data_IF_526662955379
#
_entry.id   IF_526662955379
#
_cell.length_a   1.000
_cell.length_b   1.000
_cell.length_c   1.000
_cell.angle_alpha   90.00
_cell.angle_beta   90.00
_cell.angle_gamma   90.00
#
_symmetry.space_group_name_H-M   'P 1'
#
loop_
_entity.id
_entity.type
_entity.pdbx_description
1 polymer ?
#
# COMPACT_ATOMS: atom_id res chain seq x y z
N UNK A 1 13.23 63.08 25.40
CA UNK A 1 13.55 61.45 25.64
C UNK A 1 12.27 61.07 24.36
N UNK A 2 11.47 60.95 24.49
CA UNK A 2 10.25 60.55 24.06
C UNK A 2 10.58 60.53 21.96
N UNK A 3 11.51 61.36 21.45
CA UNK A 3 12.01 61.74 20.15
C UNK A 3 13.33 60.56 19.84
N UNK A 4 14.05 60.48 20.83
CA UNK A 4 14.93 59.29 20.65
C UNK A 4 14.71 58.36 20.73
N UNK A 5 13.68 57.82 21.37
CA UNK A 5 13.13 56.67 22.10
C UNK A 5 12.94 55.94 20.33
N UNK A 6 12.05 57.63 19.76
CA UNK A 6 11.29 57.21 18.48
C UNK A 6 12.36 56.39 17.32
N UNK A 7 13.76 57.45 17.00
CA UNK A 7 14.49 57.40 16.37
C UNK A 7 15.11 56.04 16.41
N UNK A 8 15.46 55.49 17.54
CA UNK A 8 16.18 54.32 18.24
C UNK A 8 15.16 53.05 17.51
N UNK A 9 13.68 52.99 18.10
CA UNK A 9 12.97 52.31 17.61
C UNK A 9 13.04 52.34 15.48
N UNK A 10 13.24 53.26 15.38
CA UNK A 10 13.15 53.75 13.99
C UNK A 10 14.67 52.66 12.95
N UNK A 11 15.84 53.15 13.84
CA UNK A 11 16.93 52.08 13.67
C UNK A 11 17.16 50.96 13.93
N UNK A 12 16.39 50.36 14.65
CA UNK A 12 16.02 49.12 14.63
C UNK A 12 15.37 48.33 13.67
N UNK A 13 14.21 49.05 13.48
CA UNK A 13 13.49 48.54 12.11
C UNK A 13 14.36 48.43 10.97
N UNK A 14 15.33 49.82 10.55
CA UNK A 14 16.12 49.70 9.26
C UNK A 14 17.18 48.49 9.23
N UNK A 15 17.65 48.30 10.88
CA UNK A 15 18.66 47.31 11.22
C UNK A 15 17.67 45.69 10.25
N UNK A 16 16.90 45.63 10.98
CA UNK A 16 15.67 44.35 10.79
C UNK A 16 15.16 44.28 8.91
N UNK A 17 15.34 45.65 8.54
CA UNK A 17 14.83 44.97 6.68
C UNK A 17 16.43 44.98 6.13
N UNK A 18 17.46 45.73 6.34
CA UNK A 18 18.76 45.55 5.77
C UNK A 18 18.91 44.22 6.19
N UNK A 19 19.03 43.74 6.90
CA UNK A 19 19.17 41.96 7.60
C UNK A 19 18.54 41.23 6.64
N UNK A 20 17.02 41.19 6.79
CA UNK A 20 16.06 41.02 5.67
C UNK A 20 16.30 40.76 4.30
N UNK A 21 16.79 41.65 3.30
CA UNK A 21 17.37 41.50 2.33
C UNK A 21 18.62 41.34 2.29
N UNK A 22 19.60 41.13 3.07
CA UNK A 22 20.89 40.33 2.88
C UNK A 22 20.49 38.76 2.62
N UNK A 23 19.58 38.46 3.68
CA UNK A 23 19.15 37.05 3.94
C UNK A 23 18.80 36.72 2.41
N UNK A 24 17.70 37.37 1.54
CA UNK A 24 17.60 37.22 0.08
C UNK A 24 18.38 37.14 -0.89
N UNK A 25 19.88 37.60 -0.18
CA UNK A 25 20.94 37.55 -1.12
C UNK A 25 21.61 35.90 -1.46
N UNK A 26 21.25 35.36 -0.43
CA UNK A 26 21.72 34.33 0.07
C UNK A 26 20.74 32.89 0.02
N UNK A 27 20.96 32.29 -1.12
CA UNK A 27 19.80 30.99 -1.81
C UNK A 27 20.52 29.84 -0.99
N UNK A 28 19.48 29.74 0.39
CA UNK A 28 19.96 28.36 1.11
C UNK A 28 18.58 27.32 0.55
N UNK A 29 19.35 25.99 1.00
CA UNK A 29 18.43 24.96 0.59
C UNK A 29 17.52 25.02 2.16
N UNK A 30 15.57 25.15 1.96
CA UNK A 30 14.95 24.89 3.50
C UNK A 30 14.65 23.49 3.65
N UNK A 31 15.16 22.76 3.36
CA UNK A 31 14.86 21.10 3.85
C UNK A 31 16.55 20.16 2.74
N UNK A 32 16.49 19.28 3.58
CA UNK A 32 17.31 17.87 3.51
C UNK A 32 16.97 17.72 2.03
N UNK A 33 17.29 17.73 0.65
CA UNK A 33 16.87 16.34 -0.47
C UNK A 33 18.14 16.65 -1.28
N UNK A 34 18.22 16.30 -2.45
CA UNK A 34 18.88 15.96 -3.77
C UNK A 34 18.74 17.27 -4.43
N UNK A 35 19.92 18.11 -5.12
CA UNK A 35 19.68 18.90 -6.10
C UNK A 35 19.44 18.48 -7.57
N UNK A 36 18.47 18.97 -8.19
CA UNK A 36 18.60 18.50 -9.75
C UNK A 36 19.21 19.32 -10.45
N UNK A 37 19.25 19.15 -11.96
CA UNK A 37 20.62 19.96 -12.87
C UNK A 37 20.39 21.97 -12.29
N UNK A 38 21.29 22.43 -12.44
CA UNK A 38 21.59 23.75 -11.91
C UNK A 38 20.55 24.62 -13.66
N UNK A 39 19.68 25.38 -13.51
CA UNK A 39 18.99 26.07 -14.02
C UNK A 39 19.81 27.29 -14.90
N UNK A 40 20.83 28.04 -14.15
CA UNK A 40 21.11 29.13 -14.44
C UNK A 40 23.05 28.81 -14.37
N UNK A 41 23.62 29.89 -14.97
CA UNK A 41 25.30 29.87 -15.43
C UNK A 41 25.40 30.53 -14.36
N UNK A 42 26.89 30.87 -13.90
CA UNK A 42 27.50 32.29 -13.16
C UNK A 42 27.87 33.25 -13.80
N UNK A 43 27.38 34.10 -12.88
CA UNK A 43 27.10 35.30 -14.06
C UNK A 43 25.74 35.73 -14.23
N UNK A 44 24.99 34.67 -14.42
CA UNK A 44 23.23 35.30 -14.97
C UNK A 44 22.74 35.83 -14.15
N UNK A 45 21.40 36.46 -14.42
CA UNK A 45 20.74 37.96 -13.77
C UNK A 45 20.19 37.05 -12.93
N UNK A 46 19.87 37.09 -11.71
CA UNK A 46 18.62 36.01 -10.76
C UNK A 46 17.75 36.72 -10.14
N UNK A 47 16.84 36.67 -10.27
CA UNK A 47 15.25 37.26 -10.02
C UNK A 47 14.63 36.35 -9.19
N UNK A 48 13.30 36.72 -8.59
CA UNK A 48 12.33 35.61 -7.98
C UNK A 48 11.86 34.43 -8.58
N UNK A 49 11.94 34.92 -9.90
CA UNK A 49 11.15 34.43 -10.93
C UNK A 49 11.85 33.68 -11.68
N UNK A 50 13.54 33.76 -11.73
CA UNK A 50 13.99 32.00 -12.15
C UNK A 50 14.10 31.02 -11.32
N UNK A 51 13.76 29.55 -11.96
CA UNK A 51 14.61 28.82 -10.90
C UNK A 51 15.82 28.46 -10.96
N UNK A 52 16.56 28.31 -9.95
CA UNK A 52 18.07 28.20 -10.03
C UNK A 52 18.00 26.59 -10.15
N UNK A 53 17.73 25.94 -8.81
CA UNK A 53 17.51 24.67 -9.37
C UNK A 53 16.44 23.64 -8.92
N UNK A 54 15.99 22.55 -9.12
CA UNK A 54 15.27 21.81 -8.15
C UNK A 54 15.75 21.17 -7.05
N UNK A 55 15.07 21.37 -5.77
CA UNK A 55 15.70 20.70 -4.73
C UNK A 55 13.97 19.25 -4.52
N UNK A 56 14.72 18.21 -4.32
CA UNK A 56 13.83 16.81 -4.40
C UNK A 56 13.78 16.06 -2.72
N UNK A 57 13.38 16.17 -1.93
CA UNK A 57 12.99 15.52 -1.13
C UNK A 57 13.20 14.01 -1.11
N UNK A 58 13.76 13.17 -0.76
CA UNK A 58 13.68 11.50 -1.32
C UNK A 58 13.81 10.76 0.13
N UNK A 59 13.88 11.48 0.97
CA UNK A 59 13.47 10.40 2.67
C UNK A 59 12.47 11.33 3.71
N UNK A 60 11.37 11.05 3.92
CA UNK A 60 10.59 10.27 3.38
C UNK A 60 10.15 10.40 1.90
N UNK A 61 9.91 9.19 1.20
CA UNK A 61 8.73 9.66 0.21
C UNK A 61 7.36 9.19 0.25
N UNK A 62 6.57 9.48 -0.39
CA UNK A 62 5.20 9.71 -0.33
C UNK A 62 4.47 9.18 -1.25
N UNK A 63 3.86 8.14 -1.26
CA UNK A 63 3.55 7.22 -1.98
C UNK A 63 1.83 7.47 -1.68
N UNK A 64 0.94 7.92 -3.30
CA UNK A 64 -0.38 8.35 -3.19
C UNK A 64 -0.66 7.48 -3.65
N UNK A 65 -1.88 6.75 -3.48
CA UNK A 65 -2.89 5.88 -4.20
C UNK A 65 -4.29 5.82 -4.23
N UNK A 66 -5.03 5.70 -5.12
CA UNK A 66 -6.20 6.21 -5.32
C UNK A 66 -7.19 4.40 -4.39
N UNK A 67 -8.02 4.77 -3.79
CA UNK A 67 -8.72 3.28 -3.09
C UNK A 67 -10.07 3.26 -3.29
N UNK A 68 -10.87 2.49 -4.22
CA UNK A 68 -12.41 2.80 -4.72
C UNK A 68 -12.94 2.52 -3.40
N UNK A 69 -14.35 3.33 -3.33
CA UNK A 69 -15.26 3.51 -2.28
C UNK A 69 -15.41 2.44 -1.35
N UNK A 70 -15.71 1.20 -1.74
CA UNK A 70 -16.29 -0.32 -1.05
C UNK A 70 -15.00 -0.61 -0.36
N UNK A 71 -13.89 -0.67 -0.39
CA UNK A 71 -12.85 -0.67 0.28
C UNK A 71 -12.36 0.64 1.45
N UNK A 72 -13.11 1.51 1.67
CA UNK A 72 -12.75 3.14 2.30
C UNK A 72 -12.33 2.79 4.35
N UNK A 73 -13.18 1.69 4.28
CA UNK A 73 -13.48 1.30 5.81
C UNK A 73 -12.58 0.83 6.03
N UNK A 74 -11.79 -0.46 5.28
CA UNK A 74 -10.78 -1.47 5.60
C UNK A 74 -9.03 -0.56 5.73
N UNK A 75 -9.21 0.89 4.73
CA UNK A 75 -7.86 1.34 5.40
C UNK A 75 -8.40 2.73 6.91
N UNK A 76 -7.46 2.06 7.78
CA UNK A 76 -6.99 2.99 8.53
C UNK A 76 -5.71 3.92 8.63
N UNK A 77 -5.64 4.51 9.08
CA UNK A 77 -4.37 6.03 9.77
C UNK A 77 -3.71 4.56 10.57
N UNK A 78 -2.28 4.59 10.25
CA UNK A 78 -1.32 3.96 10.39
C UNK A 78 -1.38 2.72 9.81
N UNK A 79 -2.00 1.85 8.86
CA UNK A 79 -2.05 0.47 8.15
C UNK A 79 -0.82 0.77 7.19
N UNK A 80 -0.42 -0.91 7.35
CA UNK A 80 0.73 -1.11 6.31
C UNK A 80 0.49 -1.68 4.69
N UNK A 81 1.09 -0.89 3.79
CA UNK A 81 0.71 -0.93 2.55
C UNK A 81 2.16 -1.72 2.01
N UNK A 82 2.03 -2.51 1.39
CA UNK A 82 3.08 -2.82 0.41
C UNK A 82 3.13 -2.38 -1.37
N UNK A 83 4.02 -2.10 -1.38
CA UNK A 83 3.85 -1.22 -3.16
C UNK A 83 4.93 -2.11 -3.47
N UNK A 84 5.26 -2.08 -4.83
CA UNK A 84 6.16 -2.35 -5.73
C UNK A 84 6.05 -1.36 -6.77
N UNK A 85 7.13 -1.05 -7.62
CA UNK A 85 7.48 -0.32 -8.64
C UNK A 85 7.12 -1.04 -9.88
N UNK A 86 6.78 -0.33 -10.59
CA UNK A 86 6.62 -1.01 -12.12
C UNK A 86 7.87 -1.06 -12.90
N UNK A 87 7.91 -2.91 -13.08
CA UNK A 87 8.62 -3.31 -14.09
C UNK A 87 9.90 -3.86 -12.96
N UNK A 88 9.37 -4.06 -11.43
CA UNK A 88 10.72 -4.47 -10.50
C UNK A 88 9.63 -4.98 -9.82
N UNK A 89 10.58 -6.16 -9.22
CA UNK A 89 10.00 -7.15 -8.43
C UNK A 89 10.19 -6.98 -7.05
N UNK A 90 10.66 -6.27 -6.83
CA UNK A 90 11.31 -5.44 -5.45
C UNK A 90 9.55 -4.99 -4.46
N UNK A 91 9.89 -5.37 -2.97
CA UNK A 91 8.42 -4.96 -2.58
C UNK A 91 8.90 -4.07 -1.64
N UNK A 92 8.10 -3.10 -1.33
CA UNK A 92 8.45 -1.56 -0.23
C UNK A 92 6.93 -1.80 0.60
N UNK A 93 7.82 -1.36 1.83
CA UNK A 93 6.55 -0.96 3.15
C UNK A 93 6.62 0.38 3.34
N UNK A 94 5.04 0.49 3.15
CA UNK A 94 4.96 2.14 3.68
C UNK A 94 3.65 2.06 4.78
N UNK A 95 3.45 2.89 5.47
CA UNK A 95 2.81 3.19 6.49
C UNK A 95 1.59 4.15 6.14
N UNK A 96 0.42 4.21 5.83
CA UNK A 96 -0.78 5.13 6.18
C UNK A 96 -0.42 6.24 6.90
N UNK A 97 -0.44 7.50 6.40
CA UNK A 97 -0.73 8.69 7.86
C UNK A 97 -1.52 9.80 7.46
N UNK A 98 -1.97 9.58 6.12
CA UNK A 98 -3.43 10.27 6.24
C UNK A 98 -4.42 9.57 4.86
N UNK A 99 -5.53 10.25 4.60
CA UNK A 99 -6.41 9.69 3.73
C UNK A 99 -7.29 11.19 3.60
N UNK A 100 -7.57 11.01 2.36
CA UNK A 100 -8.80 12.22 2.10
C UNK A 100 -10.20 11.87 3.02
N UNK A 101 -10.54 13.00 3.34
CA UNK A 101 -11.95 13.41 4.07
C UNK A 101 -13.42 12.89 2.82
N UNK A 102 -12.82 13.11 1.92
CA UNK A 102 -14.14 13.72 0.66
C UNK A 102 -13.69 12.43 -0.16
N UNK A 103 -14.68 11.34 -0.82
CA UNK A 103 -14.68 10.26 -2.21
C UNK A 103 -14.72 11.58 -3.27
N UNK A 104 -13.79 11.46 -4.33
CA UNK A 104 -13.83 11.96 -6.18
C UNK A 104 -15.27 11.02 -6.11
N UNK A 105 -15.90 12.01 -6.67
CA UNK A 105 -17.17 11.89 -6.91
C UNK A 105 -17.29 11.17 -8.82
N UNK A 106 -16.18 11.52 -9.15
CA UNK A 106 -16.12 11.38 -10.66
C UNK A 106 -15.58 9.96 -10.84
N UNK A 107 -14.48 9.80 -10.23
CA UNK A 107 -13.83 8.63 -10.06
C UNK A 107 -14.31 6.95 -8.29
N UNK A 108 -14.96 7.60 -7.79
CA UNK A 108 -15.40 7.04 -6.76
C UNK A 108 -14.29 6.34 -6.24
N UNK A 109 -13.28 7.25 -5.78
CA UNK A 109 -12.11 6.73 -5.09
C UNK A 109 -11.60 7.81 -3.75
N UNK A 110 -11.09 7.31 -3.11
CA UNK A 110 -10.83 7.85 -1.63
C UNK A 110 -9.17 7.91 -1.89
N UNK A 111 -8.67 9.25 -2.21
CA UNK A 111 -6.83 9.55 -2.14
C UNK A 111 -6.30 8.75 -1.19
N UNK A 112 -5.39 8.12 -0.91
CA UNK A 112 -4.77 7.62 0.02
C UNK A 112 -3.25 7.89 0.15
N UNK A 113 -2.31 8.67 1.47
CA UNK A 113 -1.17 8.83 1.42
C UNK A 113 -0.36 7.92 2.42
N UNK A 114 0.28 7.29 1.96
CA UNK A 114 1.26 6.71 2.58
C UNK A 114 3.17 7.26 2.69
N UNK A 115 3.85 7.05 4.28
CA UNK A 115 5.32 7.03 3.45
C UNK A 115 6.02 6.15 4.34
N UNK A 116 6.92 6.16 3.12
CA UNK A 116 8.00 5.23 2.77
C UNK A 116 9.33 5.74 3.51
N UNK A 117 9.95 5.13 4.40
CA UNK A 117 11.15 5.41 4.79
C UNK A 117 12.53 5.02 4.04
N UNK A 118 12.93 6.29 2.74
CA UNK A 118 14.30 5.36 1.92
C UNK A 118 15.29 6.11 2.62
N UNK A 119 15.38 5.24 3.11
CA UNK A 119 17.03 4.80 4.11
C UNK A 119 18.10 4.86 2.65
N UNK A 120 18.35 4.16 1.78
CA UNK A 120 18.78 3.91 0.59
C UNK A 120 19.55 4.86 -0.26
N UNK A 121 17.87 5.72 -0.52
CA UNK A 121 18.14 7.12 -1.02
C UNK A 121 18.22 7.00 -2.50
N UNK A 122 17.21 5.49 -3.04
CA UNK A 122 16.98 5.13 -4.12
C UNK A 122 15.87 6.36 -4.45
N UNK A 123 16.25 6.71 -6.13
CA UNK A 123 15.39 7.64 -6.97
C UNK A 123 13.74 6.75 -7.13
N UNK A 124 12.98 6.97 -6.33
CA UNK A 124 11.43 6.72 -6.61
C UNK A 124 10.59 7.55 -6.58
N UNK A 125 11.13 8.96 -6.20
CA UNK A 125 10.19 10.16 -7.01
C UNK A 125 9.79 10.68 -8.26
N UNK A 126 8.53 10.59 -8.65
CA UNK A 126 7.92 10.64 -9.84
C UNK A 126 7.73 9.59 -10.58
N UNK A 127 8.17 8.27 -9.67
CA UNK A 127 7.95 6.52 -10.29
C UNK A 127 6.40 6.09 -10.12
N UNK A 128 5.48 5.37 -11.16
CA UNK A 128 4.65 4.63 -11.07
C UNK A 128 4.49 3.63 -9.99
N UNK A 129 3.80 3.42 -8.99
CA UNK A 129 3.68 1.94 -8.33
C UNK A 129 2.32 1.10 -8.17
N UNK A 130 2.79 -0.17 -7.92
CA UNK A 130 1.22 -0.48 -7.58
C UNK A 130 1.51 -1.04 -6.40
N UNK A 131 0.67 -0.79 -5.59
CA UNK A 131 0.41 -0.78 -4.11
C UNK A 131 -0.98 -2.28 -4.36
N UNK A 132 -0.49 -3.07 -3.21
CA UNK A 132 -1.38 -3.91 -2.65
C UNK A 132 -1.69 -3.56 -1.42
N UNK A 133 -2.90 -3.83 -0.69
CA UNK A 133 -3.47 -3.70 0.26
C UNK A 133 -4.19 -5.04 0.53
N UNK A 134 -3.70 -5.83 2.17
CA UNK A 134 -4.00 -6.68 2.90
C UNK A 134 -5.08 -6.11 3.04
N UNK A 135 -6.15 -6.76 2.75
CA UNK A 135 -7.82 -6.50 3.33
C UNK A 135 -8.03 -7.33 4.63
N UNK A 136 -7.55 -8.55 4.58
CA UNK A 136 -8.12 -9.26 5.99
C UNK A 136 -6.81 -10.51 5.96
N UNK A 137 -6.21 -10.83 7.28
CA UNK A 137 -5.60 -11.94 7.44
C UNK A 137 -6.14 -12.50 8.16
N UNK A 138 -6.65 -13.99 7.62
CA UNK A 138 -7.50 -14.82 8.64
C UNK A 138 -6.67 -16.27 9.28
N UNK A 139 -6.17 -15.95 10.48
CA UNK A 139 -4.71 -17.05 10.53
C UNK A 139 -5.21 -18.65 10.82
N UNK A 140 -6.34 -18.99 11.35
CA UNK A 140 -7.34 -20.06 11.47
C UNK A 140 -7.97 -20.61 10.64
N UNK A 141 -7.85 -20.19 9.10
CA UNK A 141 -8.75 -20.39 8.33
C UNK A 141 -8.06 -22.04 7.74
N UNK A 142 -9.32 -23.05 7.61
CA UNK A 142 -9.37 -24.21 7.12
C UNK A 142 -9.31 -23.96 5.15
N UNK A 143 -8.55 -24.60 4.60
CA UNK A 143 -7.86 -24.20 3.44
C UNK A 143 -7.84 -25.19 2.26
N UNK A 144 -8.16 -25.57 1.72
CA UNK A 144 -8.53 -26.65 0.57
C UNK A 144 -8.01 -26.17 -1.00
N UNK A 145 -7.19 -27.26 -1.79
CA UNK A 145 -7.19 -27.21 -3.32
C UNK A 145 -8.23 -26.84 -3.66
N UNK A 146 -8.53 -25.70 -4.74
CA UNK A 146 -9.59 -25.08 -5.51
C UNK A 146 -10.59 -26.40 -6.25
N UNK A 147 -9.77 -27.43 -6.70
CA UNK A 147 -9.62 -28.87 -7.50
C UNK A 147 -10.44 -29.87 -6.29
N UNK A 148 -10.46 -29.56 -5.40
CA UNK A 148 -11.07 -30.49 -4.15
C UNK A 148 -12.81 -30.33 -3.95
N UNK A 149 -12.96 -29.06 -4.17
CA UNK A 149 -14.37 -28.64 -4.09
C UNK A 149 -15.36 -29.17 -5.94
N UNK A 150 -16.31 -29.59 -5.49
CA UNK A 150 -17.18 -29.88 -6.95
C UNK A 150 -18.57 -29.32 -6.61
N UNK A 151 -18.66 -28.75 -7.06
CA UNK A 151 -20.21 -28.16 -7.42
C UNK A 151 -21.26 -28.93 -7.67
N UNK A 152 -22.45 -29.19 -6.95
CA UNK A 152 -22.97 -29.98 -7.71
C UNK A 152 -24.74 -29.21 -7.27
N UNK A 153 -25.37 -28.83 -7.82
CA UNK A 153 -26.44 -28.61 -8.03
C UNK A 153 -26.58 -27.01 -6.78
N UNK A 154 -26.10 -26.13 -7.06
CA UNK A 154 -25.76 -25.08 -6.66
C UNK A 154 -25.09 -24.91 -5.27
N UNK A 155 -24.52 -26.26 -4.19
CA UNK A 155 -24.24 -26.34 -3.54
C UNK A 155 -22.70 -26.89 -3.77
N UNK A 156 -21.71 -26.59 -2.98
CA UNK A 156 -20.59 -26.97 -3.11
C UNK A 156 -20.04 -28.22 -1.89
N UNK A 157 -19.47 -29.04 -2.70
CA UNK A 157 -19.16 -30.63 -1.74
C UNK A 157 -17.32 -30.78 -1.95
N UNK A 158 -17.12 -31.55 -0.87
CA UNK A 158 -15.92 -32.15 -0.85
C UNK A 158 -15.60 -33.44 -0.54
N UNK A 159 -15.26 -34.09 -0.73
CA UNK A 159 -15.34 -35.57 -0.47
C UNK A 159 -13.82 -36.05 0.53
N UNK A 160 -14.70 -36.34 1.90
CA UNK A 160 -14.07 -36.95 3.31
C UNK A 160 -13.35 -38.58 2.93
N UNK A 161 -11.58 -38.50 3.15
CA UNK A 161 -11.80 -39.98 3.15
C UNK A 161 -12.42 -40.39 4.72
N UNK A 162 -12.51 -41.65 4.92
CA UNK A 162 -13.51 -42.18 6.42
C UNK A 162 -13.29 -43.71 5.89
N UNK A 163 -12.86 -43.89 6.70
CA UNK A 163 -12.54 -45.50 6.85
C UNK A 163 -12.07 -46.44 5.24
N UNK A 164 -11.63 -45.72 4.60
CA UNK A 164 -11.34 -46.73 3.07
C UNK A 164 -11.92 -46.27 1.95
N UNK A 165 -12.99 -45.18 2.19
CA UNK A 165 -14.16 -44.65 1.40
C UNK A 165 -14.34 -43.15 1.18
N UNK A 166 -14.82 -43.14 0.05
CA UNK A 166 -14.69 -41.49 0.03
C UNK A 166 -16.65 -41.01 0.19
N UNK A 167 -16.87 -39.65 1.40
CA UNK A 167 -18.06 -39.36 2.38
C UNK A 167 -18.18 -38.13 1.40
N UNK A 168 -18.89 -38.11 0.64
CA UNK A 168 -19.23 -36.36 0.29
C UNK A 168 -19.71 -35.46 1.71
N UNK A 169 -19.40 -34.45 1.78
CA UNK A 169 -19.78 -33.02 2.48
C UNK A 169 -19.97 -31.78 2.52
N UNK A 170 -21.27 -31.36 2.47
CA UNK A 170 -21.48 -29.91 1.94
C UNK A 170 -20.75 -28.84 2.96
N UNK A 171 -20.00 -28.09 2.06
CA UNK A 171 -19.50 -27.31 2.58
C UNK A 171 -19.79 -25.71 2.15
N UNK A 172 -19.42 -24.72 3.01
CA UNK A 172 -19.84 -23.13 2.61
C UNK A 172 -18.40 -22.67 2.20
N UNK A 173 -17.62 -22.33 0.93
CA UNK A 173 -16.95 -21.75 0.92
C UNK A 173 -16.91 -20.37 0.53
N UNK A 174 -15.66 -19.81 1.48
CA UNK A 174 -15.42 -18.61 1.83
C UNK A 174 -14.61 -17.61 0.84
N UNK A 175 -13.04 -17.57 1.34
CA UNK A 175 -12.23 -16.44 0.04
C UNK A 175 -11.97 -17.43 -0.83
N UNK A 176 -11.72 -17.40 -1.53
CA UNK A 176 -10.93 -18.06 -2.97
C UNK A 176 -10.06 -17.35 -3.08
N UNK A 177 -8.63 -18.19 -3.46
CA UNK A 177 -7.51 -17.79 -3.44
C UNK A 177 -7.45 -18.17 -5.53
N UNK A 178 -6.57 -17.91 -6.13
CA UNK A 178 -5.92 -18.91 -7.35
C UNK A 178 -5.81 -20.25 -7.61
N UNK A 179 -5.27 -20.50 -5.94
CA UNK A 179 -5.39 -22.14 -6.27
C UNK A 179 -5.93 -22.40 -4.61
N UNK A 180 -6.31 -21.93 -3.82
CA UNK A 180 -7.41 -22.25 -2.71
C UNK A 180 -8.31 -21.72 -2.18
N UNK A 181 -9.14 -22.46 -1.55
CA UNK A 181 -10.39 -21.92 -1.38
C UNK A 181 -10.57 -22.25 -0.04
N UNK A 182 -10.92 -20.99 0.69
CA UNK A 182 -11.36 -21.39 2.33
C UNK A 182 -12.78 -22.20 2.72
N UNK A 183 -12.77 -22.95 3.35
CA UNK A 183 -14.03 -23.56 3.77
C UNK A 183 -14.32 -23.06 5.21
N UNK A 184 -15.01 -22.37 5.19
CA UNK A 184 -15.87 -21.41 6.32
C UNK A 184 -16.51 -22.57 7.20
N UNK A 185 -17.49 -23.55 6.53
CA UNK A 185 -18.19 -24.79 7.20
C UNK A 185 -18.30 -25.82 6.61
N UNK A 186 -18.26 -27.18 7.18
CA UNK A 186 -19.00 -28.43 6.49
C UNK A 186 -17.35 -29.80 6.71
N UNK A 187 -16.62 -29.04 7.67
CA UNK A 187 -15.21 -29.62 7.60
C UNK A 187 -14.57 -29.08 9.17
N UNK A 188 -13.76 -29.95 9.25
CA UNK A 188 -12.86 -29.92 10.87
C UNK A 188 -11.36 -29.51 10.76
N UNK A 189 -10.81 -29.34 11.32
CA UNK A 189 -9.30 -29.80 11.27
C UNK A 189 -9.52 -30.67 11.94
N UNK A 190 -8.15 -31.38 10.72
CA UNK A 190 -7.61 -33.06 10.94
C UNK A 190 -8.37 -34.02 10.14
N UNK A 191 -9.75 -33.38 9.37
CA UNK A 191 -10.19 -33.89 8.33
C UNK A 191 -9.71 -34.51 7.44
N UNK A 192 -9.32 -35.30 6.63
CA UNK A 192 -8.55 -35.87 5.30
C UNK A 192 -9.68 -35.85 4.03
N UNK A 193 -9.08 -34.35 3.25
CA UNK A 193 -9.83 -34.45 2.13
C UNK A 193 -9.07 -35.21 0.87
N UNK A 194 -9.59 -35.23 -0.01
CA UNK A 194 -9.48 -36.01 -0.66
C UNK A 194 -9.87 -34.89 -2.53
N UNK A 195 -8.17 -34.59 -2.96
CA UNK A 195 -8.13 -33.67 -3.40
C UNK A 195 -7.70 -33.53 -4.94
N UNK A 196 -7.39 -35.27 -5.66
CA UNK A 196 -7.82 -35.40 -6.99
C UNK A 196 -8.91 -36.61 -7.06
N UNK A 197 -9.24 -36.82 -8.74
CA UNK A 197 -9.94 -37.77 -9.19
C UNK A 197 -11.71 -37.62 -8.58
N UNK A 198 -11.71 -36.41 -8.06
CA UNK A 198 -12.62 -35.44 -7.35
C UNK A 198 -14.63 -35.87 -8.04
N UNK A 199 -14.29 -35.55 -9.36
CA UNK A 199 -15.21 -35.61 -11.07
C UNK A 199 -15.69 -37.54 -10.35
N UNK A 200 -14.87 -38.70 -10.28
CA UNK A 200 -15.54 -39.52 -10.49
C UNK A 200 -16.06 -40.54 -9.20
N UNK A 201 -15.71 -39.61 -8.20
CA UNK A 201 -16.07 -39.84 -6.88
C UNK A 201 -17.68 -40.09 -6.77
N UNK A 202 -18.12 -41.19 -5.84
CA UNK A 202 -19.15 -41.27 -5.42
C UNK A 202 -19.71 -41.83 -4.27
N UNK A 203 -20.44 -41.44 -3.47
CA UNK A 203 -20.60 -41.85 -1.94
C UNK A 203 -20.07 -43.37 -1.62
N UNK A 204 -19.31 -43.46 -0.68
CA UNK A 204 -19.19 -45.31 -0.22
C UNK A 204 -18.17 -45.75 -1.16
N UNK A 205 -17.79 -45.02 -2.32
CA UNK A 205 -16.36 -45.69 -3.17
C UNK A 205 -15.47 -46.19 -2.61
N UNK A 206 -14.55 -47.02 -2.69
CA UNK A 206 -13.47 -47.51 -1.66
C UNK A 206 -12.32 -46.36 -2.41
N UNK A 207 -11.58 -45.78 -1.94
CA UNK A 207 -10.57 -45.22 -2.09
C UNK A 207 -9.36 -45.86 -1.22
N UNK A 208 -8.45 -45.17 -2.22
CA UNK A 208 -6.56 -46.16 -1.99
C UNK A 208 -5.85 -44.54 -1.65
N UNK A 209 -5.42 -44.03 -0.56
CA UNK A 209 -4.38 -43.00 -0.38
C UNK A 209 -3.10 -43.43 -0.94
N UNK A 210 -2.87 -42.38 -1.68
CA UNK A 210 -1.51 -42.24 -2.39
C UNK A 210 -0.29 -41.90 -2.04
N UNK A 211 -0.88 -40.51 -1.95
CA UNK A 211 -0.17 -39.51 -0.74
C UNK A 211 -1.01 -39.04 0.44
N UNK A 212 -0.59 -38.49 1.70
CA UNK A 212 -1.47 -37.56 2.16
C UNK A 212 -0.19 -36.69 2.47
N UNK A 213 -0.57 -35.61 2.53
CA UNK A 213 0.21 -33.82 2.65
C UNK A 213 -0.10 -33.57 4.38
#
# INVERSE_FOLDING_TARGET
YEQVKTDLAKLEADIELIKANIEQTELRAPFDGVLGLRGVSVGSYASPSVVVAKLTKISPVKVEFAVPERYTDDIKIGANVVFSLTGEVEQFRAKVYAKESKIDPVTHTLTVRALYDNRNGASLAGRYATVKLEKQRIDDAIVVPSDAIVPEMGVDKLFLYKSGKAQPVDVIAGLRTDKDVQIVRGINMGDTVIVSGTLQLRTGLPVVLDNVE
#
